data_IF_910177508209
#
_entry.id   IF_910177508209
#
_cell.length_a   1.000
_cell.length_b   1.000
_cell.length_c   1.000
_cell.angle_alpha   90.00
_cell.angle_beta   90.00
_cell.angle_gamma   90.00
#
_symmetry.space_group_name_H-M   'P 1'
#
loop_
_entity.id
_entity.type
_entity.pdbx_description
1 polymer ?
#
# COMPACT_ATOMS: atom_id res chain seq x y z
N UNK A 1 -15.57 -17.15 -12.00
CA UNK A 1 -14.37 -16.82 -10.71
C UNK A 1 -13.16 -17.30 -10.79
N UNK A 2 -12.29 -18.41 -11.32
CA UNK A 2 -11.44 -18.60 -11.34
C UNK A 2 -10.70 -17.54 -11.54
N UNK A 3 -10.71 -17.19 -13.00
CA UNK A 3 -10.35 -16.40 -13.89
C UNK A 3 -9.54 -15.03 -13.39
N UNK A 4 -11.41 -14.27 -12.69
CA UNK A 4 -11.45 -13.42 -11.93
C UNK A 4 -10.65 -12.91 -10.58
N UNK A 5 -10.60 -14.04 -10.03
CA UNK A 5 -9.80 -14.24 -8.62
C UNK A 5 -7.59 -14.29 -9.68
N UNK A 6 -7.79 -14.53 -10.15
CA UNK A 6 -6.58 -14.48 -11.10
C UNK A 6 -5.82 -13.07 -11.64
N UNK A 7 -7.25 -12.65 -12.41
CA UNK A 7 -6.87 -10.96 -12.75
C UNK A 7 -6.99 -10.49 -11.23
N UNK A 8 -7.56 -10.15 -10.74
CA UNK A 8 -7.65 -9.64 -8.90
C UNK A 8 -6.12 -10.00 -8.36
N UNK A 9 -5.87 -10.98 -8.47
CA UNK A 9 -4.46 -11.53 -7.99
C UNK A 9 -3.20 -10.65 -8.54
N UNK A 10 -3.02 -10.59 -9.78
CA UNK A 10 -2.13 -9.85 -10.89
C UNK A 10 -2.42 -7.92 -10.76
N UNK A 11 -3.67 -7.72 -10.36
CA UNK A 11 -3.67 -6.27 -10.50
C UNK A 11 -3.84 -6.05 -9.22
N UNK A 12 -3.70 -6.45 -7.83
CA UNK A 12 -3.42 -6.44 -6.49
C UNK A 12 -1.74 -6.49 -6.03
N UNK A 13 -1.17 -7.79 -6.76
CA UNK A 13 0.09 -8.06 -6.61
C UNK A 13 1.29 -6.43 -7.35
N UNK A 14 0.43 -6.20 -8.36
CA UNK A 14 1.02 -5.08 -9.40
C UNK A 14 1.32 -3.81 -8.69
N UNK A 15 0.11 -3.58 -8.15
CA UNK A 15 -0.05 -2.09 -6.70
C UNK A 15 0.60 -2.46 -6.02
N UNK A 16 0.86 -3.60 -5.03
CA UNK A 16 1.68 -3.69 -4.02
C UNK A 16 2.85 -3.12 -4.46
N UNK A 17 3.56 -4.07 -5.51
CA UNK A 17 4.65 -3.70 -5.84
C UNK A 17 5.31 -1.96 -6.26
N UNK A 18 4.09 -1.38 -7.03
CA UNK A 18 4.14 0.18 -7.12
C UNK A 18 4.31 0.80 -5.61
N UNK A 19 3.25 0.30 -4.84
CA UNK A 19 3.28 1.28 -3.31
C UNK A 19 4.25 1.12 -2.58
N UNK A 20 5.16 -0.26 -2.74
CA UNK A 20 6.57 -0.27 -2.17
C UNK A 20 7.86 0.01 -2.83
N UNK A 21 7.64 0.16 -3.73
CA UNK A 21 8.67 0.83 -4.94
C UNK A 21 8.95 2.52 -4.35
N UNK A 22 7.65 3.39 -4.22
CA UNK A 22 7.53 4.64 -3.74
C UNK A 22 8.11 4.39 -2.35
N UNK A 23 7.48 3.88 -1.30
CA UNK A 23 7.89 4.07 -0.16
C UNK A 23 9.69 3.79 -0.17
N UNK A 24 10.20 2.93 -0.90
CA UNK A 24 11.53 2.28 -1.23
C UNK A 24 12.37 3.41 -2.28
N UNK A 25 11.89 4.03 -2.11
CA UNK A 25 12.50 5.46 -3.10
C UNK A 25 12.71 6.44 -2.31
N UNK A 26 11.63 7.10 -1.60
CA UNK A 26 11.27 8.06 -0.66
C UNK A 26 11.91 7.77 0.27
N UNK A 27 12.26 6.35 0.84
CA UNK A 27 13.77 6.15 2.02
C UNK A 27 14.87 6.42 1.28
N UNK A 28 15.20 6.08 0.24
CA UNK A 28 16.68 6.43 -0.03
C UNK A 28 16.75 8.18 -0.54
N UNK A 29 15.61 8.84 -1.33
CA UNK A 29 15.77 9.81 -1.20
C UNK A 29 16.25 10.63 0.38
N UNK A 30 15.79 9.86 1.06
CA UNK A 30 15.34 10.54 2.47
C UNK A 30 17.18 10.42 3.38
N UNK A 31 17.58 9.18 2.68
CA UNK A 31 18.79 8.72 3.39
C UNK A 31 20.30 9.41 2.64
N UNK A 32 19.74 9.81 1.69
CA UNK A 32 20.76 10.41 0.64
C UNK A 32 20.77 12.23 1.02
N UNK A 33 19.64 12.87 1.02
CA UNK A 33 19.88 13.75 1.54
C UNK A 33 20.08 14.01 2.97
N UNK A 34 19.76 13.33 3.88
CA UNK A 34 21.43 13.21 5.10
C UNK A 34 21.65 13.20 5.31
N UNK A 35 22.51 12.31 4.53
CA UNK A 35 24.29 12.08 3.85
C UNK A 35 24.53 13.27 3.60
N UNK A 36 24.01 13.94 2.66
CA UNK A 36 24.57 14.86 1.79
C UNK A 36 24.63 16.02 2.70
N UNK A 37 23.71 16.36 3.03
CA UNK A 37 23.78 17.20 5.06
C UNK A 37 24.77 17.21 5.72
N UNK A 38 24.98 15.79 6.05
CA UNK A 38 26.46 15.41 7.23
C UNK A 38 27.48 16.06 5.96
N UNK A 39 27.67 15.36 5.09
CA UNK A 39 29.03 15.82 4.02
C UNK A 39 29.14 17.07 3.71
N UNK A 40 27.74 17.85 3.77
CA UNK A 40 28.19 19.38 3.76
C UNK A 40 28.43 20.42 4.62
N UNK A 41 28.11 19.38 5.92
CA UNK A 41 28.12 20.41 7.20
C UNK A 41 29.69 20.13 7.49
N UNK A 42 30.47 19.07 7.45
CA UNK A 42 31.56 18.73 7.65
C UNK A 42 32.74 19.81 6.40
N UNK A 43 32.59 19.53 5.48
CA UNK A 43 33.51 20.40 4.29
C UNK A 43 33.28 22.08 4.25
N UNK A 44 32.08 22.56 5.13
CA UNK A 44 32.12 23.86 5.10
C UNK A 44 32.18 24.68 3.61
N UNK A 45 31.77 23.85 2.84
CA UNK A 45 31.21 24.10 1.36
C UNK A 45 29.96 25.34 1.40
N UNK A 46 29.02 25.37 2.16
CA UNK A 46 28.13 25.98 1.75
C UNK A 46 27.45 26.55 3.10
N UNK A 47 26.67 27.92 3.05
CA UNK A 47 26.53 28.54 4.12
C UNK A 47 25.59 27.27 5.18
N UNK A 48 25.15 28.01 6.41
CA UNK A 48 24.36 27.04 7.18
C UNK A 48 22.87 27.49 6.87
N UNK A 49 22.40 28.43 6.04
CA UNK A 49 21.51 28.24 5.59
C UNK A 49 20.94 27.09 4.59
N UNK A 50 21.68 26.96 3.99
CA UNK A 50 22.03 25.73 2.95
C UNK A 50 21.53 24.31 3.69
N UNK A 51 22.24 24.23 4.74
CA UNK A 51 22.57 23.07 5.45
C UNK A 51 21.24 22.73 6.16
N UNK A 52 21.07 23.80 7.08
CA UNK A 52 19.64 23.80 7.41
C UNK A 52 18.50 23.26 6.85
N UNK A 53 18.34 24.10 5.54
CA UNK A 53 17.16 23.72 4.41
C UNK A 53 17.55 21.68 3.78
N UNK A 54 18.33 21.42 3.86
CA UNK A 54 18.68 20.14 3.36
C UNK A 54 18.80 19.45 4.63
N UNK A 55 18.94 19.77 5.84
CA UNK A 55 18.51 18.68 6.65
C UNK A 55 17.12 18.53 7.49
N UNK A 56 16.05 19.42 6.62
CA UNK A 56 14.75 19.41 6.64
C UNK A 56 13.79 18.64 6.05
N UNK A 57 14.93 18.45 4.91
CA UNK A 57 14.27 17.77 3.71
C UNK A 57 13.60 15.83 4.37
N UNK A 58 14.63 15.46 4.79
CA UNK A 58 14.73 14.00 5.78
C UNK A 58 13.08 13.91 6.53
N UNK A 59 12.90 14.88 7.44
CA UNK A 59 11.85 15.18 7.95
C UNK A 59 10.97 15.53 7.53
N UNK A 60 10.65 16.10 6.16
CA UNK A 60 9.27 16.22 5.26
C UNK A 60 9.46 14.86 4.47
N UNK A 61 10.01 14.15 4.25
CA UNK A 61 10.23 12.83 3.77
C UNK A 61 8.99 11.85 4.26
N UNK A 62 9.53 11.66 5.81
CA UNK A 62 9.10 11.25 6.73
C UNK A 62 7.99 11.31 6.98
N UNK A 63 7.02 12.82 7.12
CA UNK A 63 5.70 13.33 6.97
C UNK A 63 5.31 12.61 5.81
N UNK A 64 5.64 13.08 4.41
CA UNK A 64 4.56 12.23 3.29
C UNK A 64 4.60 11.04 3.79
N UNK A 65 5.70 10.09 3.53
CA UNK A 65 5.34 8.57 3.74
C UNK A 65 4.78 8.19 4.95
N UNK A 66 4.80 9.05 6.11
CA UNK A 66 4.25 8.44 7.22
C UNK A 66 2.20 8.73 6.47
N UNK A 67 1.90 10.36 6.06
CA UNK A 67 0.64 10.75 5.41
C UNK A 67 0.17 9.68 4.62
N UNK A 68 1.00 9.13 3.55
CA UNK A 68 1.08 8.49 2.13
C UNK A 68 0.70 6.74 2.69
N UNK A 69 1.04 6.68 4.19
CA UNK A 69 0.85 5.16 4.67
C UNK A 69 1.16 4.23 3.82
N UNK A 70 2.23 4.54 2.49
CA UNK A 70 2.35 3.11 1.44
C UNK A 70 2.60 2.13 1.76
N UNK A 71 3.54 1.65 3.08
CA UNK A 71 3.81 0.51 3.58
C UNK A 71 2.79 -0.30 4.17
N UNK A 72 1.97 0.29 4.17
CA UNK A 72 0.40 0.02 5.04
C UNK A 72 -0.47 -0.84 3.51
N UNK A 73 -0.50 0.09 2.93
CA UNK A 73 -1.11 -0.03 1.58
C UNK A 73 -0.68 -1.04 0.78
N UNK A 74 0.61 -0.93 0.60
CA UNK A 74 1.47 -2.38 -0.20
C UNK A 74 1.47 -3.61 0.84
N UNK A 75 1.13 -3.39 1.87
CA UNK A 75 1.02 -4.96 2.96
C UNK A 75 -0.81 -4.99 2.12
N UNK A 76 -1.62 -4.29 2.00
CA UNK A 76 -3.06 -4.84 2.17
C UNK A 76 -2.67 -5.25 0.57
N UNK A 77 -2.59 -4.37 -0.22
CA UNK A 77 -2.33 -5.45 -1.50
C UNK A 77 -2.01 -6.81 -1.51
N UNK A 78 -0.96 -6.92 -1.12
CA UNK A 78 0.02 -8.24 -0.90
C UNK A 78 -0.93 -9.44 -0.32
N UNK A 79 -1.60 -8.97 0.90
CA UNK A 79 -2.41 -9.43 1.53
C UNK A 79 -3.53 -10.39 0.96
N UNK A 80 -4.20 -8.79 -0.06
CA UNK A 80 -5.47 -9.30 -0.81
C UNK A 80 -4.79 -10.10 -1.84
N UNK A 81 -4.03 -9.96 -2.74
CA UNK A 81 -3.44 -10.67 -3.71
C UNK A 81 -3.02 -12.25 -3.23
N UNK A 82 -2.81 -12.72 -2.22
CA UNK A 82 -2.41 -13.91 -1.42
C UNK A 82 -3.81 -14.05 -0.92
N UNK A 83 -4.63 -13.92 -0.55
CA UNK A 83 -5.94 -14.15 -0.29
C UNK A 83 -7.15 -14.09 -1.83
N UNK A 84 -6.86 -13.87 -3.30
CA UNK A 84 -7.28 -14.18 -4.09
C UNK A 84 -6.42 -15.34 -5.03
N UNK A 85 -5.34 -15.38 -4.60
CA UNK A 85 -4.82 -16.88 -5.03
C UNK A 85 -5.18 -18.49 -4.28
N UNK A 86 -5.48 -18.02 -3.29
CA UNK A 86 -6.21 -19.13 -1.88
C UNK A 86 -7.23 -19.27 -3.16
N UNK A 87 -8.13 -18.40 -2.90
CA UNK A 87 -9.37 -18.55 -3.19
C UNK A 87 -9.04 -19.72 -4.76
N UNK A 88 -9.13 -18.82 -5.75
CA UNK A 88 -8.19 -19.43 -7.12
C UNK A 88 -7.76 -20.67 -6.99
N UNK A 89 -6.72 -21.02 -6.40
CA UNK A 89 -6.30 -22.51 -5.59
C UNK A 89 -7.20 -23.31 -5.13
N UNK A 90 -8.36 -22.95 -4.35
CA UNK A 90 -9.13 -23.75 -3.99
C UNK A 90 -10.26 -24.21 -4.71
N UNK A 91 -10.95 -23.06 -5.64
CA UNK A 91 -11.37 -23.35 -6.63
C UNK A 91 -11.11 -24.72 -7.56
N UNK A 92 -9.86 -24.43 -8.05
CA UNK A 92 -9.12 -25.71 -8.36
C UNK A 92 -9.08 -26.82 -8.74
N UNK A 93 -8.93 -26.55 -7.20
CA UNK A 93 -8.33 -27.89 -7.19
C UNK A 93 -9.77 -29.39 -7.02
N UNK A 94 -11.11 -28.41 -6.21
CA UNK A 94 -12.51 -28.99 -6.54
C UNK A 94 -13.15 -28.89 -7.77
N UNK A 95 -12.89 -28.02 -8.37
CA UNK A 95 -13.08 -28.06 -10.22
C UNK A 95 -12.04 -29.40 -10.63
N UNK A 96 -11.34 -30.00 -10.16
CA UNK A 96 -11.04 -31.33 -10.76
C UNK A 96 -11.86 -32.13 -10.62
N UNK A 97 -12.76 -32.17 -9.54
CA UNK A 97 -13.37 -33.21 -8.83
C UNK A 97 -15.10 -33.17 -9.65
N UNK A 98 -15.51 -32.30 -10.43
CA UNK A 98 -16.76 -30.96 -10.72
C UNK A 98 -17.33 -30.59 -9.79
N UNK A 99 -17.44 -29.39 -9.98
CA UNK A 99 -18.01 -28.56 -8.97
C UNK A 99 -19.68 -28.76 -8.78
N UNK A 100 -20.05 -28.98 -7.16
CA UNK A 100 -21.70 -28.81 -7.19
C UNK A 100 -21.85 -27.33 -7.51
N UNK A 101 -22.92 -27.05 -7.92
CA UNK A 101 -23.86 -25.33 -7.82
C UNK A 101 -23.85 -24.90 -6.70
N UNK A 102 -24.06 -25.56 -5.63
CA UNK A 102 -24.17 -25.05 -4.34
C UNK A 102 -22.46 -24.78 -3.53
N UNK A 103 -21.61 -25.22 -4.05
CA UNK A 103 -20.53 -24.95 -3.96
C UNK A 103 -19.75 -23.72 -4.54
N UNK A 104 -20.45 -23.47 -5.77
CA UNK A 104 -20.00 -22.09 -6.81
C UNK A 104 -21.03 -20.77 -6.11
N UNK A 105 -22.22 -21.29 -5.27
CA UNK A 105 -22.05 -20.18 -4.49
C UNK A 105 -22.06 -19.48 -3.34
N UNK A 106 -21.41 -20.73 -2.92
CA UNK A 106 -20.67 -21.09 -1.23
C UNK A 106 -18.92 -20.21 -1.37
N UNK A 107 -18.89 -20.09 -2.47
CA UNK A 107 -17.46 -19.65 -2.98
C UNK A 107 -17.58 -18.22 -3.60
N UNK A 108 -18.88 -17.89 -4.11
CA UNK A 108 -19.37 -16.09 -4.67
C UNK A 108 -19.64 -15.59 -3.42
N UNK A 109 -20.34 -16.17 -2.09
CA UNK A 109 -20.40 -15.17 -1.11
C UNK A 109 -19.07 -15.08 -0.09
N UNK A 110 -18.10 -16.04 0.34
CA UNK A 110 -17.18 -15.83 0.44
C UNK A 110 -16.36 -14.89 -0.22
N UNK A 111 -16.43 -14.91 -1.35
CA UNK A 111 -15.56 -14.20 -2.21
C UNK A 111 -16.15 -12.48 -1.95
N UNK A 112 -17.59 -12.62 -2.08
CA UNK A 112 -18.10 -11.25 -1.94
C UNK A 112 -17.77 -10.47 -0.41
N UNK A 113 -18.19 -11.20 0.54
CA UNK A 113 -17.60 -11.00 1.87
C UNK A 113 -16.44 -10.55 2.15
N UNK A 114 -15.08 -11.35 1.87
CA UNK A 114 -13.60 -10.67 1.92
C UNK A 114 -13.63 -9.23 1.03
N UNK A 115 -14.38 -8.48 -0.04
CA UNK A 115 -14.17 -8.11 -1.07
C UNK A 115 -15.08 -6.71 -0.29
N UNK A 116 -16.00 -6.68 0.41
CA UNK A 116 -16.91 -5.36 1.10
C UNK A 116 -15.76 -5.73 2.57
N UNK A 117 -15.12 -6.76 3.04
CA UNK A 117 -14.63 -6.44 4.35
C UNK A 117 -13.21 -5.36 3.80
N UNK A 118 -12.52 -6.16 2.89
CA UNK A 118 -11.60 -5.49 1.98
C UNK A 118 -11.97 -3.79 2.11
N UNK A 119 -12.67 -3.76 1.05
CA UNK A 119 -13.53 -2.01 0.89
C UNK A 119 -13.68 -1.10 2.03
N UNK A 120 -14.56 -1.75 3.44
CA UNK A 120 -13.94 -1.16 4.69
C UNK A 120 -12.37 -0.66 4.96
N UNK A 121 -11.78 -1.88 5.31
CA UNK A 121 -10.82 -1.95 5.39
C UNK A 121 -9.79 -0.72 4.86
N UNK A 122 -10.18 -0.14 3.42
CA UNK A 122 -9.71 0.27 2.91
C UNK A 122 -10.53 2.01 3.40
N UNK A 123 -11.53 1.99 3.19
CA UNK A 123 -12.05 3.50 4.06
C UNK A 123 -11.54 3.92 4.85
N UNK A 124 -11.86 2.73 6.17
CA UNK A 124 -11.38 3.21 7.40
C UNK A 124 -10.00 3.59 7.36
N UNK A 125 -8.97 2.46 7.05
CA UNK A 125 -7.55 2.74 7.75
C UNK A 125 -6.60 3.39 6.71
N UNK A 126 -6.67 3.06 5.42
CA UNK A 126 -5.54 3.13 4.40
C UNK A 126 -6.38 4.67 3.11
N UNK A 127 -7.09 4.84 3.19
CA UNK A 127 -7.59 6.11 2.24
C UNK A 127 -7.01 7.32 2.95
N UNK A 128 -7.17 8.26 1.96
CA UNK A 128 -6.45 9.35 2.48
C UNK A 128 -7.79 10.08 3.10
N UNK A 129 -7.63 10.16 4.41
CA UNK A 129 -8.67 11.30 5.48
C UNK A 129 -7.77 12.41 4.77
N UNK A 130 -7.83 13.49 4.01
CA UNK A 130 -7.14 14.71 4.25
C UNK A 130 -8.39 14.87 5.61
N UNK A 131 -7.84 15.38 6.30
CA UNK A 131 -8.93 16.22 7.34
C UNK A 131 -9.55 17.43 6.84
N UNK A 132 -10.37 17.59 6.29
CA UNK A 132 -10.97 18.26 5.66
C UNK A 132 -11.47 19.01 6.93
N UNK A 133 -11.41 20.08 7.44
CA UNK A 133 -11.30 21.08 8.66
C UNK A 133 -12.66 21.18 8.61
N UNK A 134 -12.65 20.90 9.98
CA UNK A 134 -13.76 21.64 10.80
C UNK A 134 -14.26 22.28 9.65
N UNK A 135 -15.57 22.31 9.19
CA UNK A 135 -16.92 23.41 8.96
C UNK A 135 -17.95 22.15 9.28
N UNK A 136 -18.12 23.13 9.94
CA UNK A 136 -19.43 22.95 11.07
C UNK A 136 -19.38 23.24 12.65
N UNK A 137 -18.48 24.19 12.81
CA UNK A 137 -18.95 25.10 14.58
C UNK A 137 -20.38 25.16 14.97
N UNK A 138 -20.82 25.14 15.77
CA UNK A 138 -21.99 25.16 16.70
C UNK A 138 -22.59 26.18 16.72
#
# INVERSE_FOLDING_TARGET
MIAYCDERFTHFRNLGRWYYRWSYVLSIIAVIASVSAGVLAIWDFASKEIIGTIALTPALMATIASQLKLVEKSNWFYMGARRFRAFARTMRVEAVGGVPINKVEEYARLLNDYEVGAQQQWTDQLNFQFDTAQDGGR
#
